data_IF_989910517245
#
_entry.id   IF_989910517245
#
_cell.length_a   1.000
_cell.length_b   1.000
_cell.length_c   1.000
_cell.angle_alpha   90.00
_cell.angle_beta   90.00
_cell.angle_gamma   90.00
#
_symmetry.space_group_name_H-M   'P 1'
#
loop_
_entity.id
_entity.type
_entity.pdbx_description
1 polymer ?
#
# COMPACT_ATOMS: atom_id res chain seq x y z
N UNK A 1 52.43 8.57 -66.63
CA UNK A 1 53.73 9.06 -66.34
C UNK A 1 53.93 7.28 -65.20
N UNK A 2 55.01 7.18 -64.98
CA UNK A 2 55.66 5.76 -64.15
C UNK A 2 54.71 5.46 -63.28
N UNK A 3 54.49 4.11 -63.40
CA UNK A 3 55.28 2.85 -62.94
C UNK A 3 55.27 2.60 -61.29
N UNK A 4 54.97 1.61 -60.46
CA UNK A 4 55.23 0.25 -60.86
C UNK A 4 55.30 -0.82 -59.63
N UNK A 5 54.49 -2.09 -59.38
CA UNK A 5 54.84 -3.50 -60.00
C UNK A 5 55.63 -3.93 -58.61
N UNK A 6 55.49 -4.94 -58.05
CA UNK A 6 55.51 -6.14 -58.17
C UNK A 6 54.30 -6.70 -57.28
N UNK A 7 53.48 -7.88 -57.07
CA UNK A 7 53.78 -9.41 -57.91
C UNK A 7 54.09 -10.38 -56.57
N UNK A 8 53.02 -11.58 -56.54
CA UNK A 8 53.11 -12.62 -57.67
C UNK A 8 51.80 -12.81 -56.69
N UNK A 9 50.81 -14.14 -56.97
CA UNK A 9 50.34 -14.62 -57.86
C UNK A 9 50.07 -16.47 -57.97
N UNK A 10 48.78 -16.51 -58.83
CA UNK A 10 48.58 -18.24 -59.12
C UNK A 10 47.91 -18.78 -58.26
N UNK A 11 46.57 -19.24 -59.09
CA UNK A 11 45.45 -20.11 -58.43
C UNK A 11 46.13 -21.55 -58.66
N UNK A 12 45.40 -22.74 -58.07
CA UNK A 12 45.14 -23.54 -58.35
C UNK A 12 44.25 -24.87 -57.79
N UNK A 13 43.00 -25.24 -57.98
CA UNK A 13 42.15 -26.46 -58.04
C UNK A 13 42.13 -27.25 -57.07
N UNK A 14 40.39 -27.31 -56.77
CA UNK A 14 39.48 -27.81 -55.76
C UNK A 14 39.94 -29.44 -55.93
N UNK A 15 39.56 -30.01 -54.80
CA UNK A 15 40.41 -31.68 -54.36
C UNK A 15 39.41 -31.89 -53.20
N UNK A 16 38.21 -32.37 -53.35
CA UNK A 16 37.02 -32.81 -52.48
C UNK A 16 37.77 -34.32 -51.36
N UNK A 17 37.56 -33.98 -50.22
CA UNK A 17 37.23 -35.45 -49.51
C UNK A 17 37.08 -35.16 -47.83
N UNK A 18 36.26 -35.84 -46.61
CA UNK A 18 34.70 -35.44 -46.60
C UNK A 18 34.86 -34.89 -45.33
N UNK A 19 33.49 -34.86 -44.95
CA UNK A 19 33.12 -34.62 -43.19
C UNK A 19 33.18 -36.43 -42.71
N UNK A 20 34.11 -36.01 -41.36
CA UNK A 20 34.06 -36.82 -40.30
C UNK A 20 33.10 -36.20 -39.54
N UNK A 21 31.76 -37.13 -39.26
CA UNK A 21 31.32 -36.81 -38.14
C UNK A 21 31.69 -37.46 -36.59
N UNK A 22 31.49 -36.74 -35.73
CA UNK A 22 31.58 -37.35 -34.53
C UNK A 22 30.34 -37.31 -33.90
N UNK A 23 30.86 -38.35 -33.32
CA UNK A 23 29.06 -39.08 -32.49
C UNK A 23 29.70 -38.57 -31.20
N UNK A 24 28.44 -37.77 -30.60
CA UNK A 24 28.12 -37.62 -28.97
C UNK A 24 28.11 -38.51 -28.38
N UNK A 25 28.95 -38.65 -27.31
CA UNK A 25 29.43 -39.81 -26.36
C UNK A 25 27.64 -39.59 -25.35
N UNK A 26 27.09 -40.66 -25.14
CA UNK A 26 25.76 -40.64 -24.04
C UNK A 26 25.92 -40.50 -22.88
N UNK A 27 25.52 -39.41 -22.85
CA UNK A 27 25.31 -38.36 -21.32
C UNK A 27 23.83 -38.83 -20.83
N UNK A 28 23.49 -39.96 -19.87
CA UNK A 28 22.49 -40.92 -19.69
C UNK A 28 21.28 -39.85 -19.18
N UNK A 29 20.48 -39.63 -19.41
CA UNK A 29 19.06 -39.69 -18.94
C UNK A 29 19.03 -39.51 -17.37
N UNK A 30 19.09 -38.11 -16.89
CA UNK A 30 18.70 -38.15 -15.49
C UNK A 30 17.47 -37.48 -15.70
N UNK A 31 16.03 -38.01 -16.37
CA UNK A 31 14.77 -37.69 -16.18
C UNK A 31 14.95 -36.94 -14.78
N UNK A 32 14.90 -35.68 -14.11
CA UNK A 32 14.54 -35.84 -12.85
C UNK A 32 13.30 -34.62 -13.12
N UNK A 33 11.92 -35.54 -12.47
CA UNK A 33 11.08 -35.05 -12.42
C UNK A 33 10.90 -33.57 -12.22
N UNK A 34 11.25 -32.69 -13.28
CA UNK A 34 10.08 -31.61 -12.78
C UNK A 34 8.82 -31.55 -12.63
N UNK A 35 8.51 -31.98 -11.12
CA UNK A 35 7.12 -31.32 -10.60
C UNK A 35 6.84 -30.26 -11.16
N UNK A 36 5.35 -30.65 -11.94
CA UNK A 36 4.86 -28.76 -12.54
C UNK A 36 4.96 -27.80 -11.48
N UNK A 37 5.66 -26.56 -11.69
CA UNK A 37 5.36 -25.46 -10.60
C UNK A 37 3.92 -24.61 -10.59
N UNK A 38 4.12 -24.55 -9.02
CA UNK A 38 2.96 -23.94 -8.84
C UNK A 38 2.80 -23.16 -9.31
N UNK A 39 1.46 -22.99 -10.69
CA UNK A 39 1.11 -21.70 -11.10
C UNK A 39 -0.29 -21.29 -10.09
N UNK A 40 -0.96 -22.50 -9.41
CA UNK A 40 -2.24 -21.89 -8.02
C UNK A 40 -1.19 -22.01 -6.93
N UNK A 41 -1.58 -20.20 -6.34
CA UNK A 41 -1.36 -19.30 -5.60
C UNK A 41 -2.71 -19.19 -4.42
N UNK A 42 -3.71 -20.43 -4.65
CA UNK A 42 -4.50 -20.17 -3.75
C UNK A 42 -4.58 -21.86 -3.02
N UNK A 43 -4.46 -21.53 -1.63
CA UNK A 43 -4.17 -22.83 -0.92
C UNK A 43 -5.73 -23.35 -0.12
N UNK A 44 -6.38 -24.32 -0.46
CA UNK A 44 -7.25 -24.01 0.54
C UNK A 44 -7.59 -25.02 1.37
N UNK A 45 -6.17 -26.18 1.81
CA UNK A 45 -6.03 -27.31 2.96
C UNK A 45 -6.75 -28.36 2.64
N UNK A 46 -7.03 -28.20 1.25
CA UNK A 46 -7.88 -29.58 1.12
C UNK A 46 -7.03 -30.71 1.00
N UNK A 47 -7.14 -32.02 1.22
CA UNK A 47 -6.21 -33.05 1.11
C UNK A 47 -6.64 -34.44 1.78
N UNK A 48 -6.40 -35.15 1.11
CA UNK A 48 -6.81 -36.64 1.54
C UNK A 48 -5.88 -37.26 2.24
N UNK A 49 -4.77 -36.55 2.53
CA UNK A 49 -3.62 -36.82 3.05
C UNK A 49 -3.37 -36.07 4.35
N UNK A 50 -3.13 -36.25 5.41
CA UNK A 50 -2.36 -36.39 6.90
C UNK A 50 -1.32 -35.83 6.62
N UNK A 51 -0.62 -34.96 7.75
CA UNK A 51 0.78 -34.66 7.87
C UNK A 51 1.45 -36.14 8.01
N UNK A 52 2.77 -36.16 7.58
CA UNK A 52 3.40 -37.31 7.83
C UNK A 52 4.09 -37.18 9.10
N UNK A 53 5.03 -37.84 9.64
CA UNK A 53 6.15 -37.94 10.88
C UNK A 53 6.95 -36.58 10.90
N UNK A 54 7.44 -36.02 9.64
CA UNK A 54 8.27 -34.60 9.60
C UNK A 54 7.12 -33.44 9.52
N UNK A 55 5.92 -33.61 10.07
CA UNK A 55 5.40 -32.38 9.27
C UNK A 55 4.74 -32.04 8.63
N UNK A 56 5.34 -32.50 6.96
CA UNK A 56 5.03 -32.49 6.00
C UNK A 56 3.60 -32.83 5.23
N UNK A 57 2.68 -31.78 4.17
CA UNK A 57 1.92 -32.63 3.74
C UNK A 57 1.28 -32.06 2.82
N UNK A 58 1.50 -32.63 1.41
CA UNK A 58 1.21 -32.18 -0.46
C UNK A 58 -0.22 -31.62 0.20
N UNK A 59 -0.31 -30.31 -0.17
CA UNK A 59 -1.43 -29.90 -0.84
C UNK A 59 -1.19 -29.66 -2.30
N UNK A 60 -2.96 -28.58 -2.68
CA UNK A 60 -3.23 -28.34 -3.77
C UNK A 60 -1.80 -27.41 -4.66
N UNK A 61 -1.19 -26.61 -3.62
CA UNK A 61 -0.12 -25.56 -4.07
C UNK A 61 1.27 -26.13 -3.84
N UNK A 62 1.20 -27.04 -3.57
CA UNK A 62 2.85 -27.50 -3.59
C UNK A 62 2.91 -28.45 -1.59
N UNK A 63 4.06 -28.38 -1.47
CA UNK A 63 4.57 -29.29 0.00
C UNK A 63 4.45 -28.53 1.24
N UNK A 64 3.77 -28.51 2.13
CA UNK A 64 3.49 -27.69 3.46
C UNK A 64 3.91 -28.05 4.67
N UNK A 65 4.65 -27.90 5.87
CA UNK A 65 5.14 -28.25 6.94
C UNK A 65 4.13 -27.99 7.99
N UNK A 66 3.47 -28.30 8.04
CA UNK A 66 2.63 -28.57 9.61
C UNK A 66 3.41 -29.05 11.10
N UNK A 67 3.96 -27.90 12.07
CA UNK A 67 4.34 -28.05 13.05
C UNK A 67 3.44 -27.76 14.13
N UNK A 68 2.72 -28.81 15.37
CA UNK A 68 1.73 -28.36 16.36
C UNK A 68 0.70 -28.19 15.60
N UNK A 69 0.31 -28.63 14.37
CA UNK A 69 -0.51 -28.30 13.42
C UNK A 69 -1.16 -29.89 12.96
N UNK A 70 -2.66 -29.70 12.79
CA UNK A 70 -2.81 -30.70 11.73
C UNK A 70 -4.16 -30.33 10.77
N UNK A 71 -4.48 -30.89 9.79
CA UNK A 71 -5.58 -30.95 8.84
C UNK A 71 -6.74 -31.15 9.25
N UNK A 72 -7.76 -30.72 10.07
CA UNK A 72 -8.84 -30.52 10.76
C UNK A 72 -10.27 -30.88 10.15
N UNK A 73 -11.03 -31.51 9.89
CA UNK A 73 -12.47 -32.06 9.42
C UNK A 73 -13.48 -32.20 10.87
N UNK A 74 -13.61 -31.82 11.36
CA UNK A 74 -14.54 -31.66 12.74
C UNK A 74 -15.53 -30.71 12.66
N UNK A 75 -16.49 -30.64 13.15
CA UNK A 75 -17.67 -29.50 13.52
C UNK A 75 -16.58 -28.67 14.24
N UNK A 76 -15.76 -28.61 14.87
CA UNK A 76 -15.54 -27.41 15.57
C UNK A 76 -14.06 -26.81 14.92
N UNK A 77 -13.65 -27.55 13.61
CA UNK A 77 -13.14 -26.91 12.36
C UNK A 77 -14.06 -26.14 11.40
N UNK A 78 -13.70 -24.67 11.85
CA UNK A 78 -14.48 -23.60 11.43
C UNK A 78 -13.75 -23.58 9.88
N UNK A 79 -14.10 -23.75 8.77
CA UNK A 79 -13.40 -24.60 7.52
C UNK A 79 -14.52 -23.79 6.57
N UNK A 80 -13.85 -23.46 4.99
CA UNK A 80 -14.69 -23.20 3.24
C UNK A 80 -14.19 -24.28 2.79
N UNK A 81 -14.93 -25.69 3.20
CA UNK A 81 -14.81 -27.01 2.24
C UNK A 81 -15.10 -28.34 3.61
N UNK A 82 -14.13 -28.99 3.43
CA UNK A 82 -14.03 -30.23 4.08
C UNK A 82 -13.04 -30.54 4.81
N UNK A 83 -11.66 -29.46 5.22
CA UNK A 83 -10.68 -29.27 6.32
C UNK A 83 -10.20 -28.12 6.40
N UNK A 84 -9.58 -27.38 7.02
CA UNK A 84 -9.08 -25.95 7.59
C UNK A 84 -7.43 -26.74 8.41
N UNK A 85 -6.36 -25.86 8.28
CA UNK A 85 -5.42 -26.03 9.41
C UNK A 85 -6.00 -25.89 10.38
N UNK A 86 -5.61 -26.35 11.60
CA UNK A 86 -5.64 -26.08 13.06
C UNK A 86 -4.54 -26.28 13.81
N UNK A 87 -4.09 -25.22 14.16
CA UNK A 87 -3.01 -24.80 14.71
C UNK A 87 -3.16 -24.71 16.85
N UNK A 88 -2.15 -25.37 17.41
CA UNK A 88 -2.05 -25.53 18.74
C UNK A 88 -1.15 -24.63 19.30
N UNK A 89 -0.95 -24.50 20.62
CA UNK A 89 0.24 -23.96 21.04
C UNK A 89 0.86 -23.03 20.12
N UNK A 90 2.32 -22.88 19.77
CA UNK A 90 2.74 -22.20 18.78
C UNK A 90 3.24 -22.34 17.71
N UNK A 91 2.15 -23.05 17.01
CA UNK A 91 2.20 -23.88 15.76
C UNK A 91 1.97 -23.20 14.91
N UNK A 92 2.87 -23.83 13.80
CA UNK A 92 3.15 -23.08 12.34
C UNK A 92 2.11 -24.06 11.35
N UNK A 93 2.22 -23.09 10.10
CA UNK A 93 1.44 -23.59 8.98
C UNK A 93 3.10 -22.98 7.73
N UNK A 94 3.79 -23.65 7.39
CA UNK A 94 5.37 -23.40 6.49
C UNK A 94 5.21 -23.70 5.30
N UNK A 95 5.24 -23.02 4.03
CA UNK A 95 5.58 -23.38 2.69
C UNK A 95 6.36 -24.23 2.36
N UNK A 96 7.18 -25.71 1.93
CA UNK A 96 8.18 -26.06 1.74
C UNK A 96 8.68 -25.67 0.15
N UNK A 97 8.45 -24.76 -0.70
CA UNK A 97 8.21 -24.11 -1.97
C UNK A 97 8.61 -22.98 -1.56
N UNK A 98 9.38 -22.11 -2.41
CA UNK A 98 9.12 -20.75 -3.05
C UNK A 98 7.98 -20.52 -4.00
N UNK A 99 7.41 -19.48 -4.23
CA UNK A 99 6.43 -18.68 -5.00
C UNK A 99 7.56 -18.15 -6.25
N UNK A 100 7.70 -18.38 -7.49
CA UNK A 100 8.61 -18.33 -8.07
C UNK A 100 8.48 -16.22 -8.58
N UNK A 101 7.18 -15.75 -8.86
CA UNK A 101 7.56 -14.20 -8.77
C UNK A 101 7.28 -13.11 -8.01
N UNK A 102 7.33 -13.64 -7.01
CA UNK A 102 7.09 -13.43 -5.35
C UNK A 102 5.65 -12.52 -5.64
N UNK A 103 5.36 -12.00 -4.29
CA UNK A 103 3.83 -11.69 -3.48
C UNK A 103 3.54 -10.59 -3.54
N UNK A 104 2.41 -9.38 -3.66
CA UNK A 104 2.08 -8.30 -3.49
C UNK A 104 0.88 -8.04 -2.26
N UNK A 105 0.14 -9.31 -2.23
CA UNK A 105 -1.03 -9.24 -1.49
C UNK A 105 -1.36 -10.79 -0.83
N UNK A 106 -0.69 -11.03 0.83
CA UNK A 106 -1.24 -12.33 0.78
C UNK A 106 -2.89 -12.25 1.70
N UNK A 107 -4.34 -13.32 1.67
CA UNK A 107 -5.14 -13.36 2.30
C UNK A 107 -5.15 -14.42 2.70
N UNK A 108 -5.84 -14.52 4.39
CA UNK A 108 -5.87 -16.18 5.06
C UNK A 108 -7.31 -16.00 5.63
N UNK A 109 -8.19 -16.88 5.51
CA UNK A 109 -9.05 -16.80 6.69
C UNK A 109 -8.59 -17.76 7.59
N UNK A 110 -9.53 -16.99 8.91
CA UNK A 110 -8.75 -17.96 10.52
C UNK A 110 -10.41 -17.30 10.83
N UNK A 111 -10.27 -18.46 11.47
CA UNK A 111 -11.32 -18.29 13.05
C UNK A 111 -10.82 -19.04 14.46
N UNK A 112 -11.59 -18.90 15.24
CA UNK A 112 -11.28 -19.56 17.10
C UNK A 112 -11.80 -20.70 16.51
N UNK A 113 -11.24 -22.15 16.99
CA UNK A 113 -11.24 -23.52 17.08
C UNK A 113 -12.60 -23.70 18.29
N UNK A 114 -13.99 -24.42 17.50
CA UNK A 114 -15.30 -24.32 17.88
C UNK A 114 -15.18 -23.53 19.03
N UNK A 115 -15.10 -23.42 20.42
CA UNK A 115 -15.56 -22.08 21.24
C UNK A 115 -14.14 -21.78 21.99
N UNK A 116 -13.22 -22.49 21.74
CA UNK A 116 -12.18 -22.21 22.20
C UNK A 116 -11.70 -20.50 22.95
N UNK A 117 -10.80 -19.80 23.30
CA UNK A 117 -10.76 -18.47 23.51
C UNK A 117 -9.67 -18.02 22.37
N UNK A 118 -9.58 -16.75 22.38
CA UNK A 118 -8.64 -15.84 21.49
C UNK A 118 -7.48 -16.31 21.16
N UNK A 119 -6.99 -16.13 19.81
CA UNK A 119 -5.97 -16.62 19.49
C UNK A 119 -4.88 -15.50 18.98
N UNK A 120 -3.79 -15.10 19.06
CA UNK A 120 -2.90 -14.26 18.32
C UNK A 120 -2.05 -15.10 16.97
N UNK A 121 -1.74 -14.49 15.89
CA UNK A 121 -1.04 -15.10 14.91
C UNK A 121 -0.40 -14.27 14.29
N UNK A 122 0.78 -14.81 13.44
CA UNK A 122 1.62 -13.56 12.72
C UNK A 122 1.87 -13.93 11.01
N UNK A 123 1.94 -13.03 9.85
CA UNK A 123 2.18 -13.46 8.60
C UNK A 123 3.77 -12.91 8.54
N UNK A 124 4.55 -14.54 8.02
CA UNK A 124 6.23 -14.51 7.91
C UNK A 124 6.54 -14.72 6.18
N UNK A 125 7.14 -13.87 5.99
CA UNK A 125 8.15 -14.14 4.82
C UNK A 125 9.81 -14.49 4.83
N UNK A 126 9.72 -15.34 3.81
CA UNK A 126 11.13 -15.62 3.70
C UNK A 126 11.68 -14.93 1.88
N UNK A 127 12.46 -13.99 1.66
CA UNK A 127 12.72 -13.87 0.36
C UNK A 127 14.35 -14.41 0.07
N UNK A 128 14.22 -15.18 -0.85
CA UNK A 128 15.15 -15.17 -1.18
C UNK A 128 16.49 -14.05 -2.03
N UNK A 129 15.79 -12.49 -2.15
CA UNK A 129 16.80 -11.48 -2.55
C UNK A 129 18.08 -11.18 -1.70
N UNK A 130 17.55 -11.37 -0.23
CA UNK A 130 18.73 -11.65 0.63
C UNK A 130 19.47 -12.67 0.66
N UNK A 131 19.93 -13.71 0.03
CA UNK A 131 20.49 -14.83 0.76
C UNK A 131 20.14 -15.53 1.82
N UNK A 132 19.50 -15.32 2.67
CA UNK A 132 20.00 -14.92 4.41
C UNK A 132 19.27 -15.82 5.13
N UNK A 133 18.78 -17.04 4.38
CA UNK A 133 17.25 -17.75 4.88
C UNK A 133 16.33 -17.11 6.43
N UNK A 134 16.01 -15.37 6.39
CA UNK A 134 15.78 -15.18 7.23
C UNK A 134 14.27 -14.77 6.92
N UNK A 135 13.37 -14.98 8.22
CA UNK A 135 12.10 -14.97 8.06
C UNK A 135 11.90 -13.15 8.76
N UNK A 136 11.24 -12.40 8.06
CA UNK A 136 10.73 -11.42 8.48
C UNK A 136 9.41 -11.30 8.36
N UNK A 137 8.88 -10.94 9.65
CA UNK A 137 7.42 -10.14 10.29
C UNK A 137 6.43 -9.50 8.56
N UNK A 138 5.54 -10.14 8.49
CA UNK A 138 4.60 -9.44 7.53
C UNK A 138 3.07 -8.57 8.16
N UNK A 139 3.57 -7.17 7.97
CA UNK A 139 2.34 -6.70 8.30
C UNK A 139 2.07 -6.75 10.08
N UNK A 140 0.94 -6.77 10.25
CA UNK A 140 0.53 -6.40 11.85
C UNK A 140 0.19 -7.98 12.72
N UNK A 141 0.35 -8.26 14.00
CA UNK A 141 -0.16 -9.29 14.66
C UNK A 141 -1.91 -9.58 14.59
N UNK A 142 -3.05 -10.74 14.09
CA UNK A 142 -3.79 -10.84 14.23
C UNK A 142 -4.33 -11.10 14.92
N UNK A 143 -5.41 -10.95 15.85
CA UNK A 143 -6.23 -11.20 16.77
C UNK A 143 -7.29 -11.78 16.34
N UNK A 144 -7.78 -13.10 16.45
CA UNK A 144 -8.65 -13.99 15.81
C UNK A 144 -9.45 -13.88 17.39
N UNK A 145 -10.51 -14.03 17.38
CA UNK A 145 -11.87 -14.11 18.49
C UNK A 145 -13.12 -14.52 17.89
N UNK A 146 -12.95 -14.53 16.86
CA UNK A 146 -14.56 -14.96 16.48
C UNK A 146 -14.73 -16.35 15.90
N UNK A 147 -15.87 -17.59 15.76
CA UNK A 147 -16.32 -18.27 15.42
C UNK A 147 -16.32 -18.34 14.22
N UNK A 148 -16.70 -17.38 13.52
CA UNK A 148 -17.06 -17.49 11.89
C UNK A 148 -15.75 -17.12 11.24
N UNK A 149 -15.25 -17.72 9.91
CA UNK A 149 -14.10 -17.19 9.90
C UNK A 149 -14.19 -16.06 8.75
N UNK A 150 -13.07 -14.97 9.26
CA UNK A 150 -12.88 -14.08 8.95
C UNK A 150 -11.62 -13.94 7.85
N UNK A 151 -11.31 -13.25 7.21
CA UNK A 151 -10.38 -12.57 5.90
C UNK A 151 -9.30 -11.77 6.63
N UNK A 152 -8.27 -12.17 7.07
CA UNK A 152 -7.18 -11.24 7.13
C UNK A 152 -6.02 -11.08 5.55
N UNK A 153 -5.98 -9.60 5.51
CA UNK A 153 -5.40 -9.13 4.27
C UNK A 153 -3.87 -8.43 4.76
N UNK A 154 -2.83 -8.93 4.44
CA UNK A 154 -1.17 -8.50 4.11
C UNK A 154 -1.46 -8.05 3.23
N UNK A 155 -0.18 -6.61 3.15
CA UNK A 155 -0.04 -5.70 1.77
C UNK A 155 1.90 -6.85 2.34
N UNK A 156 2.33 -7.11 0.93
CA UNK A 156 3.93 -8.00 1.46
C UNK A 156 4.36 -7.25 0.20
N UNK A 157 4.33 -6.95 -0.62
CA UNK A 157 5.13 -6.00 -2.00
C UNK A 157 6.53 -6.62 -2.11
N UNK A 158 6.88 -8.13 -1.61
CA UNK A 158 8.33 -8.63 -1.83
C UNK A 158 8.60 -9.17 -3.36
N UNK A 159 9.28 -8.69 -4.08
CA UNK A 159 9.62 -9.13 -5.53
C UNK A 159 10.75 -10.22 -5.29
N UNK A 160 10.57 -11.39 -6.09
CA UNK A 160 11.44 -12.61 -6.64
C UNK A 160 10.90 -13.71 -5.66
N UNK A 161 11.93 -14.84 -5.70
CA UNK A 161 11.20 -16.08 -5.00
C UNK A 161 11.08 -15.76 -3.46
N UNK A 162 9.79 -15.86 -3.34
CA UNK A 162 9.41 -15.94 -1.59
C UNK A 162 8.29 -17.21 -1.25
N UNK A 163 8.44 -17.34 -0.29
CA UNK A 163 7.89 -18.03 0.82
C UNK A 163 6.91 -17.64 2.11
N UNK A 164 6.16 -18.43 2.45
CA UNK A 164 5.70 -17.82 3.90
C UNK A 164 5.30 -18.82 5.01
N UNK A 165 4.96 -18.33 6.20
CA UNK A 165 5.22 -18.84 7.33
C UNK A 165 3.74 -18.37 8.07
N UNK A 166 2.73 -19.54 8.57
CA UNK A 166 2.14 -18.66 9.28
C UNK A 166 2.43 -19.09 10.72
N UNK A 167 2.20 -18.28 12.04
CA UNK A 167 3.00 -18.43 13.42
C UNK A 167 1.61 -18.16 14.39
N UNK A 168 1.23 -18.99 15.19
CA UNK A 168 0.88 -18.76 16.32
C UNK A 168 1.60 -18.54 17.03
N UNK A 169 1.06 -17.19 17.79
CA UNK A 169 2.06 -16.55 19.09
C UNK A 169 1.51 -16.44 19.74
N UNK A 170 0.42 -17.07 20.09
CA UNK A 170 -0.31 -17.14 21.82
C UNK A 170 -0.10 -18.20 22.29
N UNK A 171 0.33 -18.77 23.10
CA UNK A 171 0.41 -20.03 23.90
C UNK A 171 -0.67 -20.57 24.80
N UNK A 172 -0.77 -21.59 25.38
CA UNK A 172 -1.89 -21.95 25.88
C UNK A 172 -2.99 -23.45 25.07
N UNK A 173 -4.00 -23.55 25.55
CA UNK A 173 -4.69 -24.69 25.03
C UNK A 173 -6.29 -23.93 23.40
N UNK A 174 -6.00 -22.82 23.69
CA UNK A 174 -6.80 -22.01 22.73
C UNK A 174 -5.91 -22.69 21.39
N UNK A 175 -6.75 -22.98 20.46
CA UNK A 175 -6.53 -23.71 18.68
C UNK A 175 -7.12 -22.15 18.02
N UNK A 176 -6.48 -22.40 16.73
CA UNK A 176 -6.72 -21.68 15.79
C UNK A 176 -7.02 -22.35 14.89
N UNK A 177 -8.41 -22.19 14.19
CA UNK A 177 -8.29 -22.60 12.68
C UNK A 177 -7.28 -21.58 11.91
N UNK A 178 -7.05 -22.10 10.38
CA UNK A 178 -6.48 -21.12 9.21
C UNK A 178 -7.15 -22.03 7.77
N UNK A 179 -7.58 -21.07 6.73
CA UNK A 179 -8.04 -22.13 5.83
C UNK A 179 -7.91 -20.86 4.68
N UNK A 180 -8.22 -21.03 3.66
CA UNK A 180 -8.39 -20.84 2.41
C UNK A 180 -7.00 -19.14 2.10
N UNK A 181 -5.47 -20.06 2.43
CA UNK A 181 -4.61 -18.72 1.86
C UNK A 181 -4.45 -18.86 0.14
N UNK A 182 -4.35 -17.42 -0.16
CA UNK A 182 -4.09 -16.61 -1.56
C UNK A 182 -3.20 -15.56 -1.57
N UNK A 183 -2.37 -15.60 -2.31
CA UNK A 183 -1.42 -15.01 -2.91
C UNK A 183 -1.75 -14.51 -4.32
N UNK A 184 -1.54 -12.89 -4.13
CA UNK A 184 -2.00 -11.88 -5.34
C UNK A 184 -0.19 -12.00 -6.03
N UNK A 185 -0.19 -12.31 -7.10
CA UNK A 185 1.56 -12.11 -7.54
C UNK A 185 1.80 -11.03 -7.47
N UNK A 186 3.51 -10.59 -6.95
CA UNK A 186 4.04 -9.09 -6.94
C UNK A 186 4.05 -9.21 -8.76
N UNK A 187 4.21 -7.67 -9.39
CA UNK A 187 3.72 -7.45 -10.26
C UNK A 187 2.70 -7.20 -10.60
N UNK A 188 1.53 -7.84 -10.11
CA UNK A 188 0.31 -7.87 -10.63
C UNK A 188 -0.49 -6.93 -9.51
N UNK A 189 -0.78 -5.81 -10.35
CA UNK A 189 -1.69 -4.57 -9.89
C UNK A 189 -3.09 -5.26 -8.96
N UNK A 190 -3.09 -5.01 -7.98
CA UNK A 190 -4.27 -5.57 -6.67
C UNK A 190 -5.03 -5.16 -7.75
N UNK A 191 -6.53 -5.85 -7.21
CA UNK A 191 -8.07 -5.37 -7.18
C UNK A 191 -8.26 -4.33 -6.92
N UNK A 192 -8.17 -3.28 -7.36
CA UNK A 192 -9.04 -1.78 -6.83
C UNK A 192 -10.19 -2.16 -6.81
N UNK A 193 -11.21 -1.71 -5.98
CA UNK A 193 -12.35 -1.19 -6.34
C UNK A 193 -12.23 0.22 -7.02
N UNK A 194 -13.14 0.37 -8.09
CA UNK A 194 -13.28 1.45 -8.86
C UNK A 194 -13.10 2.79 -7.86
N UNK A 195 -12.98 4.35 -8.44
CA UNK A 195 -12.91 5.16 -7.94
C UNK A 195 -12.69 4.79 -5.96
N UNK A 196 -11.83 3.94 -5.80
CA UNK A 196 -12.14 4.23 -4.15
C UNK A 196 -10.87 4.87 -3.99
N UNK A 197 -11.22 5.91 -2.68
CA UNK A 197 -10.22 6.48 -1.77
C UNK A 197 -9.27 5.96 -1.53
N UNK A 198 -9.00 4.48 -1.37
CA UNK A 198 -7.75 3.69 -0.96
C UNK A 198 -7.14 2.90 -2.07
N UNK A 199 -7.85 3.37 -3.59
CA UNK A 199 -7.28 2.26 -4.76
C UNK A 199 -5.94 2.06 -4.89
N UNK A 200 -5.03 3.07 -4.35
CA UNK A 200 -3.69 2.92 -4.78
C UNK A 200 -2.69 3.00 -3.40
N UNK A 201 -3.52 2.49 -2.21
CA UNK A 201 -2.79 1.90 -0.79
C UNK A 201 -2.89 2.54 0.19
N UNK A 202 -2.83 1.86 1.39
CA UNK A 202 -2.94 2.93 2.67
C UNK A 202 -1.76 2.91 3.57
N UNK A 203 -1.30 4.32 2.89
CA UNK A 203 0.02 4.93 3.52
C UNK A 203 0.62 4.38 4.39
N UNK A 204 0.24 4.43 6.14
CA UNK A 204 0.83 4.04 7.21
C UNK A 204 0.54 2.88 7.68
N UNK A 205 -0.28 1.55 6.87
CA UNK A 205 -1.47 0.76 7.83
C UNK A 205 -2.57 1.22 8.71
N UNK A 206 -2.81 2.14 8.51
CA UNK A 206 -4.03 2.79 9.45
C UNK A 206 -5.24 1.85 9.34
N UNK A 207 -6.07 1.22 10.87
CA UNK A 207 -6.99 0.57 10.89
C UNK A 207 -7.83 0.98 12.22
N UNK A 208 -9.04 0.75 11.75
CA UNK A 208 -10.03 1.16 12.72
C UNK A 208 -10.37 0.57 13.86
N UNK A 209 -9.25 0.67 14.27
CA UNK A 209 -8.83 0.02 16.07
C UNK A 209 -8.37 1.31 17.02
N UNK A 210 -9.22 1.64 17.63
CA UNK A 210 -8.89 2.47 19.01
C UNK A 210 -7.90 2.47 19.88
N UNK A 211 -6.97 1.00 19.43
CA UNK A 211 -5.92 0.74 19.71
C UNK A 211 -4.69 1.17 19.48
N UNK A 212 -4.89 1.60 18.15
CA UNK A 212 -3.70 2.67 17.40
C UNK A 212 -4.63 3.69 17.33
N UNK A 213 -4.38 4.50 18.47
CA UNK A 213 -5.08 5.83 18.13
C UNK A 213 -4.27 6.78 17.77
N UNK A 214 -2.94 6.87 17.09
CA UNK A 214 -1.97 7.88 16.62
C UNK A 214 -1.62 7.14 14.59
N UNK A 215 -2.83 6.19 14.25
CA UNK A 215 -2.87 5.79 13.15
C UNK A 215 -4.43 4.93 12.84
N UNK A 216 -5.04 5.88 13.11
CA UNK A 216 -6.98 5.34 13.51
C UNK A 216 -7.43 5.57 11.95
N UNK A 217 -7.45 4.48 11.32
CA UNK A 217 -8.31 4.79 10.14
C UNK A 217 -9.85 5.25 10.27
N UNK A 218 -10.43 6.35 10.00
CA UNK A 218 -11.37 6.75 9.15
C UNK A 218 -11.98 6.68 7.59
N UNK A 219 -12.79 5.77 7.21
CA UNK A 219 -13.31 5.64 6.26
C UNK A 219 -14.68 6.90 5.83
N UNK A 220 -15.16 7.20 5.38
CA UNK A 220 -15.95 8.14 4.57
C UNK A 220 -16.05 8.07 3.25
N UNK A 221 -17.66 8.21 2.59
CA UNK A 221 -17.50 8.35 1.12
C UNK A 221 -16.61 9.02 0.43
N UNK A 222 -16.46 10.72 0.73
CA UNK A 222 -16.06 11.50 0.04
C UNK A 222 -14.52 11.22 0.11
N UNK A 223 -13.82 10.86 1.53
CA UNK A 223 -12.53 10.72 1.82
C UNK A 223 -12.03 9.72 2.44
N UNK A 224 -10.44 8.82 2.85
CA UNK A 224 -10.47 8.09 3.91
C UNK A 224 -9.13 9.04 4.64
N UNK A 225 -9.12 8.77 5.81
CA UNK A 225 -7.85 9.43 6.33
C UNK A 225 -7.30 8.27 7.54
N UNK A 226 -5.96 8.27 7.67
CA UNK A 226 -5.24 7.90 8.47
C UNK A 226 -5.25 9.23 9.91
N UNK A 227 -5.75 9.03 10.50
CA UNK A 227 -5.99 9.98 11.92
C UNK A 227 -5.07 9.78 13.10
N UNK A 228 -4.73 10.60 13.33
CA UNK A 228 -3.83 11.35 14.54
C UNK A 228 -4.20 12.07 15.83
N UNK A 229 -4.64 11.25 17.34
CA UNK A 229 -5.43 11.50 18.28
C UNK A 229 -4.55 12.44 18.62
N UNK A 230 -3.57 12.27 19.13
CA UNK A 230 -2.36 13.29 20.01
C UNK A 230 -2.13 14.32 19.49
N UNK A 231 -2.25 14.27 17.98
CA UNK A 231 -2.12 15.68 16.66
C UNK A 231 -2.98 16.55 16.59
N UNK A 232 -4.36 15.97 16.98
CA UNK A 232 -5.48 16.74 16.64
C UNK A 232 -5.66 16.84 15.03
N UNK A 233 -4.66 16.23 14.17
CA UNK A 233 -4.85 15.82 12.35
C UNK A 233 -4.65 14.65 11.84
N UNK A 234 -5.17 15.02 11.18
CA UNK A 234 -4.43 13.80 9.75
C UNK A 234 -2.90 13.49 10.33
N UNK A 235 -2.60 12.32 9.82
CA UNK A 235 -1.61 11.81 9.39
C UNK A 235 -1.45 12.09 7.90
N UNK A 236 -2.40 11.70 7.34
CA UNK A 236 -2.59 11.50 5.84
C UNK A 236 -4.02 11.78 5.57
N UNK A 237 -4.53 12.47 4.58
CA UNK A 237 -6.20 11.96 3.78
C UNK A 237 -6.35 11.52 2.70
N UNK A 238 -6.29 10.38 2.19
CA UNK A 238 -6.19 9.83 0.28
C UNK A 238 -7.94 10.09 -0.21
N UNK A 239 -7.69 10.56 -1.09
CA UNK A 239 -8.99 10.68 -1.87
C UNK A 239 -8.73 10.32 -3.72
N UNK A 240 -9.99 9.89 -4.49
CA UNK A 240 -10.38 10.29 -5.69
C UNK A 240 -10.97 10.89 -5.94
N UNK A 241 -10.32 11.82 -7.21
CA UNK A 241 -11.75 12.67 -7.89
C UNK A 241 -11.45 12.45 -9.50
N UNK A 242 -12.92 12.14 -10.10
CA UNK A 242 -13.33 12.39 -11.12
C UNK A 242 -14.26 13.91 -11.51
N UNK A 243 -15.38 13.79 -12.94
CA UNK A 243 -16.05 15.04 -13.41
C UNK A 243 -17.39 14.14 -11.89
N UNK A 244 -17.80 13.13 -11.83
CA UNK A 244 -19.16 12.75 -10.97
C UNK A 244 -18.94 12.97 -9.47
N UNK A 245 -17.64 13.91 -8.61
CA UNK A 245 -17.95 14.22 -7.69
C UNK A 245 -17.72 15.57 -7.86
N UNK A 246 -17.56 16.90 -9.31
CA UNK A 246 -17.58 17.83 -9.43
C UNK A 246 -19.35 18.22 -9.78
N UNK A 247 -19.49 19.50 -9.06
CA UNK A 247 -20.85 19.89 -9.81
C UNK A 247 -21.47 21.42 -9.43
N UNK A 248 -22.34 22.03 -9.36
CA UNK A 248 -22.70 23.35 -8.95
C UNK A 248 -23.06 23.64 -7.23
N UNK A 249 -22.65 22.82 -6.62
CA UNK A 249 -22.78 23.23 -5.34
C UNK A 249 -21.85 23.83 -4.49
N UNK A 250 -22.60 25.33 -3.69
CA UNK A 250 -21.59 26.36 -2.98
C UNK A 250 -20.64 25.69 -1.95
N UNK A 251 -19.92 26.03 -2.07
CA UNK A 251 -18.94 25.89 -0.63
C UNK A 251 -19.88 26.11 0.63
N UNK A 252 -19.74 25.20 1.81
CA UNK A 252 -20.40 24.87 2.59
C UNK A 252 -20.50 25.66 4.04
N UNK A 253 -18.96 26.08 4.36
CA UNK A 253 -18.06 26.82 5.57
C UNK A 253 -18.98 26.24 6.78
N UNK A 254 -18.83 24.98 6.92
CA UNK A 254 -19.76 24.15 8.60
C UNK A 254 -18.52 23.60 9.14
N UNK A 255 -17.79 24.33 9.37
CA UNK A 255 -16.48 23.65 9.97
C UNK A 255 -17.32 23.22 11.09
N UNK A 256 -16.99 21.91 11.76
CA UNK A 256 -17.30 21.42 12.90
C UNK A 256 -16.36 20.12 13.33
N UNK A 257 -16.83 19.80 14.62
CA UNK A 257 -15.96 18.37 14.85
C UNK A 257 -16.56 17.60 14.38
N UNK A 258 -15.64 15.67 14.38
CA UNK A 258 -16.49 14.90 13.88
C UNK A 258 -16.45 13.78 14.81
N UNK A 259 -18.35 13.82 14.38
CA UNK A 259 -18.81 12.85 15.59
C UNK A 259 -18.41 11.41 15.31
N UNK A 260 -17.79 11.05 14.28
CA UNK A 260 -17.19 9.52 14.01
C UNK A 260 -16.13 9.12 15.18
N UNK A 261 -15.29 10.32 15.29
CA UNK A 261 -14.32 10.23 16.64
C UNK A 261 -14.57 9.09 17.66
N UNK A 262 -13.85 7.76 17.99
CA UNK A 262 -14.17 7.43 19.50
C UNK A 262 -14.38 8.17 20.73
N UNK A 263 -15.64 7.49 21.80
CA UNK A 263 -15.78 8.67 22.85
C UNK A 263 -14.59 8.70 23.67
N UNK A 264 -14.66 9.96 24.39
CA UNK A 264 -13.70 10.30 25.37
C UNK A 264 -12.25 10.82 24.60
N UNK A 265 -12.43 10.32 23.49
CA UNK A 265 -11.40 11.12 22.39
C UNK A 265 -11.32 12.90 22.11
N UNK A 266 -10.74 13.57 21.88
CA UNK A 266 -10.74 15.15 21.74
C UNK A 266 -10.95 15.22 20.70
N UNK A 267 -12.60 15.73 20.38
CA UNK A 267 -12.81 16.40 19.06
C UNK A 267 -12.73 17.88 18.76
N UNK A 268 -11.23 17.86 17.94
CA UNK A 268 -11.09 19.15 17.39
C UNK A 268 -12.39 20.14 16.86
N UNK A 269 -12.21 21.53 17.95
CA UNK A 269 -13.66 21.98 17.18
C UNK A 269 -13.27 23.08 16.38
N UNK A 270 -14.22 23.62 15.46
CA UNK A 270 -13.64 25.12 14.77
C UNK A 270 -13.34 25.83 15.49
N UNK A 271 -13.46 26.48 16.67
CA UNK A 271 -12.71 27.17 17.36
C UNK A 271 -10.87 27.15 18.15
N UNK A 272 -10.71 25.72 17.49
CA UNK A 272 -9.62 25.37 18.13
C UNK A 272 -8.55 26.13 17.62
N UNK A 273 -8.39 26.62 16.22
CA UNK A 273 -7.47 26.78 15.63
C UNK A 273 -6.87 28.37 16.11
N UNK A 274 -8.18 29.52 16.76
CA UNK A 274 -7.95 30.32 16.98
C UNK A 274 -6.97 31.65 15.61
N UNK A 275 -8.01 31.20 14.45
CA UNK A 275 -6.93 32.12 13.17
C UNK A 275 -6.66 33.44 13.32
N UNK A 276 -7.74 34.47 14.34
CA UNK A 276 -7.38 35.85 14.06
C UNK A 276 -6.31 35.65 15.22
N UNK A 277 -5.99 34.97 16.24
CA UNK A 277 -4.59 35.02 16.75
C UNK A 277 -3.39 34.13 16.66
N UNK A 278 -3.63 33.35 15.78
CA UNK A 278 -2.65 32.53 15.87
C UNK A 278 -2.11 32.60 14.18
N UNK A 279 -2.83 33.33 13.31
CA UNK A 279 -2.27 33.54 11.86
C UNK A 279 -2.75 32.13 11.15
N UNK A 280 -2.79 30.98 11.98
CA UNK A 280 -3.32 29.94 10.91
C UNK A 280 -4.76 29.73 10.51
N UNK A 281 -4.96 29.30 8.88
CA UNK A 281 -5.99 28.94 8.34
C UNK A 281 -6.52 27.61 9.15
N UNK A 282 -7.69 27.28 8.80
CA UNK A 282 -8.16 25.62 9.05
C UNK A 282 -7.83 24.98 7.43
N UNK A 283 -6.70 24.75 7.16
CA UNK A 283 -6.14 23.94 6.02
C UNK A 283 -6.95 22.58 5.44
N UNK A 284 -7.91 22.36 4.50
CA UNK A 284 -8.07 21.55 4.23
C UNK A 284 -7.55 20.39 3.71
N UNK A 285 -7.13 19.16 3.71
CA UNK A 285 -6.48 18.03 3.12
C UNK A 285 -7.32 17.93 2.27
N UNK A 286 -8.55 17.37 1.88
CA UNK A 286 -9.64 17.09 0.79
C UNK A 286 -10.10 18.16 0.51
N UNK A 287 -10.14 19.10 -0.15
CA UNK A 287 -10.56 20.44 -0.01
C UNK A 287 -12.04 20.13 -1.12
N UNK A 288 -12.84 21.23 -0.46
CA UNK A 288 -14.09 21.65 -0.99
C UNK A 288 -14.36 21.39 -2.40
N UNK A 289 -13.70 22.19 -2.93
CA UNK A 289 -13.63 22.17 -4.74
C UNK A 289 -13.98 20.80 -5.40
N UNK A 290 -13.19 19.81 -4.75
CA UNK A 290 -13.23 18.52 -5.14
C UNK A 290 -14.26 17.57 -4.83
N UNK A 291 -15.40 18.66 -3.80
CA UNK A 291 -16.64 17.94 -3.43
C UNK A 291 -17.45 18.87 -3.82
N UNK A 292 -18.18 19.25 -5.04
CA UNK A 292 -19.60 19.72 -5.40
C UNK A 292 -20.76 19.34 -5.93
N UNK A 293 -20.38 17.56 -6.23
CA UNK A 293 -21.83 17.20 -6.89
C UNK A 293 -23.06 17.22 -5.37
N UNK A 294 -22.81 17.58 -4.08
CA UNK A 294 -24.00 17.33 -3.22
C UNK A 294 -23.66 18.10 -2.01
N UNK A 295 -24.51 18.94 -1.07
CA UNK A 295 -24.41 19.74 -0.02
C UNK A 295 -23.68 18.64 1.00
N UNK A 296 -24.36 17.64 1.55
CA UNK A 296 -23.64 16.66 1.84
C UNK A 296 -22.30 16.03 1.97
N UNK A 297 -21.93 15.67 0.43
CA UNK A 297 -20.37 15.47 0.10
C UNK A 297 -19.54 17.06 0.51
N UNK A 298 -19.88 18.44 -0.08
CA UNK A 298 -19.26 19.38 0.52
C UNK A 298 -19.24 19.43 1.65
N UNK A 299 -19.95 19.43 2.25
CA UNK A 299 -20.23 19.66 4.04
C UNK A 299 -19.17 18.74 4.48
N UNK A 300 -19.25 16.84 4.00
CA UNK A 300 -18.21 16.69 4.65
C UNK A 300 -16.68 16.84 4.56
N UNK A 301 -16.45 17.53 3.51
CA UNK A 301 -15.05 18.43 3.93
C UNK A 301 -14.93 19.53 5.38
N UNK A 302 -15.66 19.81 5.66
CA UNK A 302 -15.78 20.84 6.59
C UNK A 302 -15.47 19.69 8.49
N UNK A 303 -15.66 18.90 8.32
CA UNK A 303 -15.47 17.91 9.61
C UNK A 303 -13.83 18.23 9.56
N UNK A 304 -13.37 18.59 11.08
CA UNK A 304 -12.15 19.08 11.78
C UNK A 304 -11.21 17.67 11.51
N UNK A 305 -11.29 16.61 11.78
CA UNK A 305 -10.69 15.79 10.98
C UNK A 305 -9.79 15.45 9.60
N UNK A 306 -10.48 16.36 8.77
CA UNK A 306 -9.59 16.44 7.43
C UNK A 306 -8.51 18.27 7.38
N UNK A 307 -8.50 18.47 8.56
CA UNK A 307 -8.29 20.19 8.28
C UNK A 307 -6.49 19.52 9.45
N UNK A 308 -5.80 20.23 8.55
CA UNK A 308 -4.88 21.01 9.51
C UNK A 308 -4.08 22.59 9.36
N UNK A 309 -3.29 22.81 10.78
CA UNK A 309 -2.88 24.49 10.69
C UNK A 309 -2.21 25.02 9.57
N UNK A 310 -2.41 25.15 8.85
CA UNK A 310 -1.64 26.02 7.55
C UNK A 310 -1.66 27.44 7.76
N UNK A 311 -0.35 27.62 7.13
CA UNK A 311 -0.45 29.27 7.20
C UNK A 311 -0.87 29.93 5.73
N UNK A 312 -1.27 30.64 6.20
CA UNK A 312 -2.70 31.30 5.20
C UNK A 312 -1.86 31.83 3.93
N UNK A 313 -0.32 31.98 3.74
CA UNK A 313 0.19 32.58 2.59
C UNK A 313 0.91 30.93 1.70
N UNK A 314 0.41 29.96 2.43
CA UNK A 314 0.69 28.76 1.71
C UNK A 314 -0.54 28.43 1.21
N UNK A 315 -1.53 27.75 2.07
CA UNK A 315 -2.97 27.85 2.14
C UNK A 315 -3.67 28.67 0.53
N UNK A 316 -3.58 29.77 0.80
CA UNK A 316 -4.35 30.55 -0.16
C UNK A 316 -3.77 30.85 -1.43
N UNK A 317 -2.14 30.54 -1.54
CA UNK A 317 -1.52 30.72 -2.46
C UNK A 317 -1.27 29.34 -3.22
N UNK A 318 0.46 28.75 -3.04
CA UNK A 318 0.57 27.67 -3.94
C UNK A 318 -0.33 26.40 -4.05
N UNK A 319 -0.93 26.09 -2.51
CA UNK A 319 -1.36 25.44 -2.12
C UNK A 319 -2.47 25.34 -3.15
N UNK A 320 -3.32 26.47 -3.16
CA UNK A 320 -4.64 26.60 -3.55
C UNK A 320 -4.20 26.58 -5.49
N UNK A 321 -3.55 26.72 -5.95
CA UNK A 321 -3.07 26.53 -7.31
C UNK A 321 -2.76 25.57 -7.67
N UNK A 322 -2.30 24.86 -6.89
CA UNK A 322 -1.98 23.25 -7.21
C UNK A 322 -3.69 22.58 -6.94
N UNK A 323 -4.07 23.08 -6.12
CA UNK A 323 -5.79 22.33 -6.29
C UNK A 323 -6.29 22.95 -7.43
N UNK A 324 -6.08 24.33 -7.84
CA UNK A 324 -6.89 24.40 -9.09
C UNK A 324 -6.25 23.48 -10.20
N UNK A 325 -5.16 23.64 -10.63
CA UNK A 325 -4.45 22.89 -11.60
C UNK A 325 -4.19 21.27 -11.55
N UNK A 326 -4.80 20.95 -10.71
CA UNK A 326 -5.44 19.17 -10.48
C UNK A 326 -6.07 19.26 -11.07
N UNK A 327 -7.42 20.13 -10.89
CA UNK A 327 -8.82 20.12 -11.44
C UNK A 327 -8.87 20.04 -12.59
N UNK A 328 -8.21 20.99 -13.11
CA UNK A 328 -7.45 20.84 -14.82
C UNK A 328 -7.71 19.60 -15.68
N UNK A 329 -6.97 18.68 -14.68
CA UNK A 329 -7.31 17.36 -16.20
C UNK A 329 -8.57 16.41 -15.96
N UNK A 330 -9.46 17.03 -15.52
CA UNK A 330 -11.38 17.07 -15.45
C UNK A 330 -11.65 17.11 -16.63
N UNK A 331 -12.64 16.62 -16.96
CA UNK A 331 -12.69 15.09 -17.13
C UNK A 331 -12.67 14.58 -17.87
N UNK A 332 -11.19 14.70 -18.55
CA UNK A 332 -10.97 13.47 -19.51
C UNK A 332 -9.97 13.02 -18.35
N UNK A 333 -9.46 12.81 -17.28
CA UNK A 333 -8.67 12.25 -16.61
C UNK A 333 -9.93 12.00 -14.91
N UNK A 334 -8.94 11.06 -14.43
CA UNK A 334 -9.63 10.95 -13.02
C UNK A 334 -8.15 11.38 -11.98
N UNK A 335 -8.17 11.04 -11.06
CA UNK A 335 -7.09 11.61 -9.98
C UNK A 335 -7.35 10.78 -8.89
N UNK A 336 -5.97 10.71 -8.21
CA UNK A 336 -6.00 10.08 -7.18
C UNK A 336 -5.20 10.79 -6.24
N UNK A 337 -5.62 11.48 -5.31
CA UNK A 337 -4.26 12.20 -4.14
C UNK A 337 -4.33 11.36 -2.81
N UNK A 338 -2.92 11.91 -2.27
CA UNK A 338 -3.07 11.58 -0.75
C UNK A 338 -1.87 12.59 -0.51
N UNK A 339 -2.66 13.43 0.95
CA UNK A 339 -2.36 14.81 1.05
C UNK A 339 -2.03 14.43 2.92
N UNK A 340 -0.64 15.03 3.17
CA UNK A 340 -0.96 15.08 4.78
C UNK A 340 -0.11 16.56 4.99
N UNK A 341 0.33 15.96 6.55
CA UNK A 341 1.52 16.84 6.96
C UNK A 341 2.40 16.35 7.93
N UNK A 342 3.36 17.09 8.34
CA UNK A 342 4.76 16.63 8.96
C UNK A 342 5.44 17.28 9.33
N UNK A 343 6.40 17.25 10.82
CA UNK A 343 6.88 17.83 11.84
C UNK A 343 6.20 18.52 12.90
N UNK A 344 6.76 19.60 12.87
CA UNK A 344 6.45 20.35 14.39
C UNK A 344 6.84 21.87 13.79
N UNK A 345 6.04 23.68 13.97
CA UNK A 345 7.34 24.51 13.93
C UNK A 345 6.40 25.36 12.67
N UNK A 346 5.17 25.39 12.28
CA UNK A 346 4.77 26.07 11.16
C UNK A 346 5.22 27.75 11.52
N UNK A 347 4.49 28.58 10.55
CA UNK A 347 4.37 29.96 10.70
C UNK A 347 3.82 30.60 10.45
N UNK A 348 2.23 31.70 11.50
CA UNK A 348 1.20 31.88 10.11
C UNK A 348 1.50 33.40 10.06
N UNK A 349 0.23 34.10 9.81
CA UNK A 349 0.11 35.21 9.57
C UNK A 349 0.64 36.31 10.38
N UNK A 350 0.60 36.11 11.81
CA UNK A 350 1.28 36.71 12.68
C UNK A 350 2.97 36.87 12.86
N UNK A 351 3.72 35.84 12.18
CA UNK A 351 4.95 35.88 11.77
C UNK A 351 5.44 35.09 13.11
N UNK A 352 4.45 34.69 14.15
CA UNK A 352 5.12 33.75 15.06
C UNK A 352 5.02 32.51 15.07
N UNK A 353 6.10 31.44 15.42
CA UNK A 353 6.45 29.91 15.13
C UNK A 353 5.30 29.52 16.26
N UNK A 354 4.50 27.99 15.95
CA UNK A 354 3.55 27.65 16.66
C UNK A 354 3.88 26.09 16.67
N UNK A 355 4.06 25.28 17.66
CA UNK A 355 4.37 24.26 17.61
C UNK A 355 2.87 23.44 17.60
N UNK A 356 2.23 24.02 18.60
CA UNK A 356 1.16 23.31 18.83
C UNK A 356 -0.19 24.25 19.00
N UNK A 357 -1.72 24.18 19.14
CA UNK A 357 -2.46 25.39 19.07
C UNK A 357 -3.63 24.26 20.40
N UNK A 358 -4.50 25.22 20.59
CA UNK A 358 -5.36 24.90 21.55
C UNK A 358 -5.06 24.27 22.86
N UNK A 359 -3.75 24.61 23.64
CA UNK A 359 -3.59 24.01 24.63
C UNK A 359 -2.89 22.98 24.49
N UNK A 360 -1.84 22.50 23.38
CA UNK A 360 -1.37 21.42 23.14
C UNK A 360 -1.94 20.25 22.35
N UNK A 361 -3.03 20.51 22.01
CA UNK A 361 -4.18 19.42 21.12
C UNK A 361 -4.23 18.92 19.66
N UNK A 362 -3.73 20.46 19.13
CA UNK A 362 -3.53 20.28 17.63
C UNK A 362 -2.19 20.54 17.21
N UNK A 363 -1.41 19.70 16.81
CA UNK A 363 -0.27 20.08 16.63
C UNK A 363 0.15 21.16 15.23
N UNK A 364 0.80 22.06 15.54
CA UNK A 364 0.91 22.87 13.65
C UNK A 364 2.19 22.23 13.03
N UNK A 365 2.15 21.57 11.93
CA UNK A 365 3.20 21.17 11.07
C UNK A 365 3.91 21.86 10.07
N UNK A 366 5.47 21.80 10.34
CA UNK A 366 6.50 22.67 9.76
C UNK A 366 6.26 22.25 8.35
N UNK A 367 5.43 21.18 7.66
CA UNK A 367 5.26 20.89 6.38
C UNK A 367 4.35 20.27 5.90
N UNK A 368 3.95 20.84 4.47
CA UNK A 368 2.72 19.90 4.19
C UNK A 368 2.82 19.61 2.74
N UNK A 369 2.56 18.07 2.64
CA UNK A 369 2.73 17.50 1.27
C UNK A 369 1.65 17.00 0.63
N UNK A 370 2.06 16.67 -0.86
CA UNK A 370 0.51 15.94 -1.80
C UNK A 370 1.45 15.43 -2.40
N UNK A 371 0.74 14.39 -3.01
CA UNK A 371 1.08 12.94 -4.04
C UNK A 371 -0.30 12.96 -5.22
N UNK A 372 0.01 13.18 -6.67
CA UNK A 372 -0.92 13.38 -7.42
C UNK A 372 -0.82 12.54 -8.39
N UNK A 373 -1.57 11.29 -8.16
CA UNK A 373 -1.75 10.49 -9.59
C UNK A 373 -2.73 10.86 -10.81
N UNK A 374 -2.07 10.69 -12.07
CA UNK A 374 -3.26 11.26 -13.38
C UNK A 374 -3.55 10.15 -13.91
N UNK A 375 -4.45 9.81 -13.84
CA UNK A 375 -5.18 8.63 -15.02
C UNK A 375 -5.96 8.91 -16.11
N UNK A 376 -6.29 8.55 -17.28
CA UNK A 376 -7.41 8.67 -17.76
C UNK A 376 -8.77 7.85 -17.45
N UNK A 377 -9.68 8.29 -17.27
CA UNK A 377 -11.01 7.87 -17.02
C UNK A 377 -11.02 6.42 -17.24
N UNK A 378 -11.32 5.61 -16.24
CA UNK A 378 -11.36 3.99 -16.85
C UNK A 378 -11.69 3.37 -15.53
N UNK A 379 -11.36 1.80 -15.95
CA UNK A 379 -11.94 0.68 -14.84
C UNK A 379 -10.33 0.31 -14.41
N UNK A 380 -10.36 -0.12 -13.17
CA UNK A 380 -9.65 -0.78 -12.78
C UNK A 380 -8.15 -0.15 -12.58
N UNK A 381 -8.10 1.32 -11.87
CA UNK A 381 -7.53 2.08 -11.53
C UNK A 381 -6.58 2.01 -10.86
N UNK A 382 -5.90 1.03 -10.11
CA UNK A 382 -4.43 0.68 -9.73
C UNK A 382 -3.99 0.33 -11.02
N UNK A 383 -4.29 -0.85 -11.68
CA UNK A 383 -3.90 -1.71 -12.97
C UNK A 383 -3.89 -0.78 -14.41
N UNK A 384 -4.43 0.18 -14.20
CA UNK A 384 -3.86 1.65 -15.23
C UNK A 384 -2.41 2.35 -14.86
N UNK A 385 -1.79 2.23 -13.43
CA UNK A 385 -1.06 3.07 -13.50
C UNK A 385 0.24 2.22 -13.53
N UNK A 386 1.56 3.14 -14.97
CA UNK A 386 2.40 2.25 -15.05
C UNK A 386 3.49 3.54 -15.51
N UNK A 387 4.96 3.12 -15.67
CA UNK A 387 5.99 3.73 -15.26
C UNK A 387 5.98 5.05 -16.45
N UNK A 388 5.04 4.98 -16.73
CA UNK A 388 4.49 5.96 -17.85
C UNK A 388 3.77 7.20 -17.52
N UNK A 389 2.74 6.88 -16.33
CA UNK A 389 1.99 7.34 -15.24
C UNK A 389 2.44 8.48 -14.98
N UNK A 390 1.92 9.71 -15.05
CA UNK A 390 2.37 11.65 -14.76
C UNK A 390 1.92 11.25 -13.12
N UNK A 391 3.25 11.12 -12.24
CA UNK A 391 2.70 11.93 -10.41
C UNK A 391 3.17 12.79 -10.70
N UNK A 392 2.26 13.82 -9.60
CA UNK A 392 3.01 15.32 -8.89
C UNK A 392 3.34 15.20 -7.60
N UNK A 393 4.28 15.30 -7.07
CA UNK A 393 4.74 15.02 -5.83
C UNK A 393 5.23 16.65 -5.23
N UNK A 394 4.44 17.39 -4.04
CA UNK A 394 5.53 18.35 -4.19
C UNK A 394 5.33 18.12 -2.04
N UNK A 395 6.17 19.17 -1.41
CA UNK A 395 6.46 19.51 0.27
C UNK A 395 6.86 21.02 0.10
N UNK A 396 5.51 21.08 0.43
CA UNK A 396 5.91 22.91 1.25
C UNK A 396 6.02 23.18 2.33
N UNK A 397 6.95 23.96 2.78
CA UNK A 397 7.15 24.32 4.39
C UNK A 397 6.20 25.19 4.40
N UNK A 398 5.35 24.93 5.85
CA UNK A 398 4.27 25.74 6.33
C UNK A 398 4.54 27.30 6.72
N UNK A 399 5.03 27.85 6.50
CA UNK A 399 5.02 28.86 6.62
C UNK A 399 4.62 30.51 5.77
N UNK A 400 4.67 31.56 6.16
CA UNK A 400 3.79 32.90 5.69
C UNK A 400 5.04 33.72 4.91
N UNK A 401 6.09 33.05 4.79
CA UNK A 401 7.07 33.39 3.31
C UNK A 401 7.54 32.73 2.56
N UNK A 402 6.37 32.25 2.02
CA UNK A 402 6.48 31.01 0.99
C UNK A 402 6.48 31.65 -0.76
N UNK A 403 7.27 31.24 -0.91
CA UNK A 403 7.02 31.65 -2.85
C UNK A 403 5.67 30.77 -3.21
N UNK A 404 4.90 31.67 -4.06
CA UNK A 404 3.36 31.57 -4.86
C UNK A 404 3.72 30.49 -5.65
N UNK A 405 4.91 30.25 -6.68
CA UNK A 405 4.44 29.28 -7.78
C UNK A 405 4.81 27.92 -6.75
N UNK A 406 3.78 27.28 -6.37
CA UNK A 406 3.78 25.69 -6.09
C UNK A 406 4.94 24.71 -7.11
N UNK A 407 5.08 24.79 -8.31
CA UNK A 407 6.03 24.15 -8.52
C UNK A 407 7.58 24.20 -8.23
N UNK A 408 8.13 25.57 -7.14
CA UNK A 408 9.49 25.02 -6.59
C UNK A 408 9.38 24.07 -5.74
N UNK A 409 7.95 23.39 -5.23
CA UNK A 409 8.57 22.67 -4.09
C UNK A 409 8.05 21.48 -4.60
N UNK A 410 8.82 21.03 -5.80
CA UNK A 410 8.41 19.46 -6.64
C UNK A 410 9.34 18.77 -6.06
N UNK A 411 9.20 17.77 -5.68
CA UNK A 411 9.92 16.64 -5.23
C UNK A 411 9.47 14.95 -5.51
N UNK A 412 9.79 14.12 -4.78
CA UNK A 412 9.98 13.23 -5.48
C UNK A 412 9.00 12.32 -4.22
N UNK A 413 7.97 10.78 -4.77
CA UNK A 413 7.49 10.25 -3.74
C UNK A 413 8.31 9.95 -2.57
N UNK A 414 9.47 9.30 -2.96
CA UNK A 414 10.79 8.51 -2.14
C UNK A 414 10.80 9.57 -0.86
N UNK A 415 11.10 10.79 -1.32
CA UNK A 415 11.43 11.86 -0.69
C UNK A 415 10.26 12.11 0.64
N UNK A 416 9.13 11.98 0.26
CA UNK A 416 8.16 12.12 1.54
C UNK A 416 7.99 11.42 2.24
N UNK A 417 8.07 9.97 1.25
CA UNK A 417 8.26 8.94 2.53
C UNK A 417 9.51 8.55 3.23
N UNK A 418 10.59 9.26 2.83
CA UNK A 418 11.85 9.15 3.71
C UNK A 418 11.20 10.50 4.68
N UNK A 419 10.71 11.35 4.48
CA UNK A 419 10.59 12.01 5.91
C UNK A 419 9.05 12.14 6.80
N UNK A 420 8.84 11.07 6.14
CA UNK A 420 7.13 10.65 6.89
C UNK A 420 7.29 9.09 7.59
N UNK A 421 8.10 8.33 6.97
CA UNK A 421 8.02 6.82 7.18
C UNK A 421 7.16 5.80 6.95
N UNK A 422 6.16 6.26 5.27
CA UNK A 422 4.88 5.95 5.08
C UNK A 422 5.58 5.20 3.68
N UNK A 423 4.55 4.39 2.99
CA UNK A 423 4.49 3.42 1.70
C UNK A 423 3.57 4.15 0.90
N UNK A 424 3.89 5.11 0.42
CA UNK A 424 3.08 5.95 -0.75
C UNK A 424 2.73 4.97 -1.41
N UNK A 425 1.06 4.93 -2.32
CA UNK A 425 1.20 4.05 -3.52
C UNK A 425 1.32 2.62 -3.33
N UNK A 426 1.48 2.14 -2.34
CA UNK A 426 1.57 0.61 -2.17
C UNK A 426 0.66 -0.46 -2.38
N UNK A 427 -0.03 0.55 -2.60
CA UNK A 427 -1.19 -1.10 -3.89
C UNK A 427 -0.69 -1.24 -5.09
N UNK A 428 0.17 0.09 -5.98
CA UNK A 428 0.92 -0.39 -7.06
C UNK A 428 2.16 -1.74 -6.94
N UNK A 429 2.54 -2.06 -7.78
CA UNK A 429 3.94 -3.16 -8.20
C UNK A 429 4.96 -2.08 -7.84
N UNK A 430 6.24 -2.37 -7.40
CA UNK A 430 6.91 -2.34 -6.51
C UNK A 430 7.72 -1.80 -8.32
N UNK A 431 7.73 -2.49 -9.34
CA UNK A 431 8.83 -1.98 -10.33
C UNK A 431 7.64 -0.49 -11.00
N UNK A 432 6.47 -0.36 -10.72
CA UNK A 432 5.34 0.89 -11.30
C UNK A 432 6.37 2.05 -9.94
N UNK A 433 5.93 1.87 -8.63
CA UNK A 433 6.65 2.55 -7.52
C UNK A 433 7.91 2.99 -7.79
N UNK A 434 8.85 1.84 -8.33
CA UNK A 434 10.16 2.57 -8.34
C UNK A 434 10.14 3.30 -9.76
N UNK A 435 9.58 2.93 -10.47
CA UNK A 435 9.77 3.73 -11.77
C UNK A 435 8.48 5.66 -11.88
N UNK A 436 8.10 5.74 -10.95
CA UNK A 436 7.45 6.51 -10.84
C UNK A 436 7.86 7.43 -9.26
N UNK A 437 7.85 6.84 -7.97
CA UNK A 437 8.20 7.63 -7.24
C UNK A 437 9.72 7.54 -6.87
N UNK A 438 10.42 7.90 -7.41
CA UNK A 438 11.94 7.76 -7.68
C UNK A 438 12.11 9.43 -8.73
N UNK A 439 10.92 9.75 -9.40
CA UNK A 439 11.17 10.62 -10.70
C UNK A 439 10.73 12.18 -9.46
N UNK A 440 11.14 13.11 -10.05
CA UNK A 440 10.13 14.62 -9.92
C UNK A 440 9.68 14.71 -10.90
N UNK A 441 8.01 15.39 -10.99
CA UNK A 441 7.68 15.73 -12.07
C UNK A 441 8.50 17.34 -12.61
N UNK A 442 8.29 17.78 -14.06
CA UNK A 442 8.67 18.85 -14.54
C UNK A 442 8.14 19.27 -15.62
N UNK A 443 6.27 18.21 -15.52
CA UNK A 443 5.55 18.99 -16.62
C UNK A 443 4.73 20.64 -16.05
N UNK A 444 4.05 21.05 -16.69
CA UNK A 444 3.36 22.73 -16.73
C UNK A 444 3.08 22.30 -15.51
N UNK A 445 3.25 23.76 -15.01
CA UNK A 445 2.28 24.05 -13.26
C UNK A 445 0.71 24.73 -13.28
N UNK A 446 0.59 25.08 -14.66
CA UNK A 446 -0.44 25.88 -15.29
C UNK A 446 -1.37 24.95 -16.67
#
# INVERSE_FOLDING_TARGET
MKKQLLGYGSSFLLLLLPCFAFSPASVGNHSAWLTPFAENTQESFESPNQPGTDGRVALSTGSWILTDAVLGSTDADHKNGAQAARLQQGGKVTMDFFLPTGAATVTVQHAVYGTDGSSSWELWAQSEACNCNKWTKVGATVLTTSTTLQVAAFTVNIPGQVKFEIRKTSGGKARLNIDDFAVTQYGTAQPSVDNNNLALGNPSGAVADVSQPNNYLLVKPQYVVGYNRDQGKPNWVSWHVDISDRGGIDRQDDFRDDPSLPDGWYKVQSNSYNGGATGFDRGHNCPSADRTSSVANNSATFLMTNMMPQSSKNNQGPWADLENYTRTFLPDNEVYIICGSYGKGGIGSTGVKYETLDNGRVTVPSNCWKVIVILPVGNSDAARVNAGTRVIAVDMPNINAINSNWGTYRTSVDKIEEATGYDLLSNLSVEVQNAIESKTDNGPTN
#
